data_IF_571895715896
#
_entry.id   IF_571895715896
#
_cell.length_a   1.000
_cell.length_b   1.000
_cell.length_c   1.000
_cell.angle_alpha   90.00
_cell.angle_beta   90.00
_cell.angle_gamma   90.00
#
_symmetry.space_group_name_H-M   'P 1'
#
loop_
_entity.id
_entity.type
_entity.pdbx_description
1 polymer ?
#
# COMPACT_ATOMS: atom_id res chain seq x y z
N UNK A 1 1.62 -53.76 -42.21
CA UNK A 1 1.65 -53.27 -40.69
C UNK A 1 2.47 -51.78 -40.46
N UNK A 2 3.00 -51.53 -41.51
CA UNK A 2 3.83 -50.04 -41.49
C UNK A 2 2.74 -48.73 -41.45
N UNK A 3 1.48 -49.27 -42.44
CA UNK A 3 0.91 -47.98 -42.27
C UNK A 3 -0.35 -47.63 -40.75
N UNK A 4 -0.62 -48.97 -39.85
CA UNK A 4 -1.03 -49.28 -38.76
C UNK A 4 -0.39 -48.73 -37.93
N UNK A 5 1.20 -48.48 -37.75
CA UNK A 5 1.97 -47.67 -36.59
C UNK A 5 1.73 -46.04 -37.23
N UNK A 6 1.92 -45.86 -38.23
CA UNK A 6 1.49 -44.05 -38.61
C UNK A 6 0.63 -43.63 -38.36
N UNK A 7 -0.58 -44.40 -38.68
CA UNK A 7 -2.05 -43.48 -38.22
C UNK A 7 -2.12 -43.67 -36.69
N UNK A 8 -1.32 -44.99 -36.02
CA UNK A 8 -1.36 -44.57 -34.35
C UNK A 8 -0.96 -43.38 -34.09
N UNK A 9 0.52 -43.40 -35.01
CA UNK A 9 1.15 -41.87 -34.34
C UNK A 9 0.58 -40.45 -35.00
N UNK A 10 -0.18 -40.46 -35.80
CA UNK A 10 -0.99 -39.37 -35.99
C UNK A 10 -2.09 -39.17 -35.02
N UNK A 11 -3.02 -39.97 -34.98
CA UNK A 11 -3.91 -39.77 -33.83
C UNK A 11 -3.54 -39.61 -32.12
N UNK A 12 -1.93 -40.21 -31.83
CA UNK A 12 -1.50 -39.87 -30.24
C UNK A 12 -1.37 -38.31 -30.62
N UNK A 13 -0.50 -37.77 -31.99
CA UNK A 13 -0.02 -36.35 -31.69
C UNK A 13 -1.79 -35.45 -32.17
N UNK A 14 -2.73 -35.88 -32.62
CA UNK A 14 -3.92 -34.76 -32.51
C UNK A 14 -4.42 -34.93 -31.05
N UNK A 15 -4.37 -36.11 -30.32
CA UNK A 15 -5.02 -35.75 -28.95
C UNK A 15 -4.19 -34.80 -27.95
N UNK A 16 -2.86 -34.38 -28.23
CA UNK A 16 -2.28 -33.22 -27.55
C UNK A 16 -2.44 -32.20 -27.82
N UNK A 17 -3.25 -31.72 -29.05
CA UNK A 17 -3.65 -30.32 -29.38
C UNK A 17 -5.12 -29.72 -28.74
N UNK A 18 -5.48 -30.82 -28.15
CA UNK A 18 -6.43 -30.28 -27.71
C UNK A 18 -6.34 -30.37 -26.43
N UNK A 19 -5.99 -30.29 -25.34
CA UNK A 19 -5.55 -29.89 -24.16
C UNK A 19 -4.99 -28.78 -23.83
N UNK A 20 -5.21 -27.37 -24.28
CA UNK A 20 -5.54 -26.07 -24.23
C UNK A 20 -6.54 -26.26 -23.55
N UNK A 21 -6.56 -26.74 -22.24
CA UNK A 21 -7.66 -26.27 -21.29
C UNK A 21 -7.57 -25.05 -21.06
N UNK A 22 -8.91 -23.81 -21.51
CA UNK A 22 -8.32 -22.59 -20.86
C UNK A 22 -8.77 -22.62 -19.62
N UNK A 23 -7.85 -22.62 -18.44
CA UNK A 23 -8.01 -22.33 -17.20
C UNK A 23 -9.50 -21.32 -17.07
N UNK A 24 -10.38 -20.76 -16.35
CA UNK A 24 -11.56 -19.77 -16.17
C UNK A 24 -10.01 -19.21 -15.25
N UNK A 25 -9.84 -17.92 -15.70
CA UNK A 25 -9.20 -16.81 -14.76
C UNK A 25 -9.95 -16.56 -14.28
N UNK A 26 -9.94 -16.94 -13.09
CA UNK A 26 -10.88 -16.29 -11.96
C UNK A 26 -11.00 -14.76 -11.75
N UNK A 27 -12.12 -13.99 -12.50
CA UNK A 27 -11.69 -12.66 -12.16
C UNK A 27 -11.90 -12.68 -10.68
N UNK A 28 -11.21 -12.55 -9.52
CA UNK A 28 -11.18 -12.27 -8.74
C UNK A 28 -11.64 -11.10 -8.38
N UNK A 29 -13.21 -11.11 -8.25
CA UNK A 29 -13.84 -9.90 -7.76
C UNK A 29 -13.04 -9.33 -7.14
N UNK A 30 -12.19 -7.72 -7.65
CA UNK A 30 -11.45 -6.50 -6.81
C UNK A 30 -11.89 -6.38 -5.94
N UNK A 31 -11.76 -6.86 -4.56
CA UNK A 31 -12.40 -6.24 -3.27
C UNK A 31 -12.48 -4.89 -3.10
N UNK A 32 -13.16 -4.56 -3.35
CA UNK A 32 -12.76 -2.73 -3.40
C UNK A 32 -12.63 -2.95 -1.47
N UNK A 33 -11.63 -2.82 -1.64
CA UNK A 33 -10.49 -2.04 -0.47
C UNK A 33 -11.49 -1.33 0.53
N UNK A 34 -11.97 -1.70 1.97
CA UNK A 34 -12.28 -0.36 2.45
C UNK A 34 -11.45 0.54 2.45
N UNK A 35 -11.66 1.53 2.82
CA UNK A 35 -11.11 2.72 3.25
C UNK A 35 -10.72 2.28 4.95
N UNK A 36 -9.32 2.36 5.18
CA UNK A 36 -8.79 2.67 6.47
C UNK A 36 -9.04 3.82 7.41
N UNK A 37 -9.82 3.60 8.38
CA UNK A 37 -10.51 5.16 8.94
C UNK A 37 -9.71 5.32 10.30
N UNK A 38 -8.87 6.27 10.02
CA UNK A 38 -7.94 6.99 11.54
C UNK A 38 -8.86 7.80 12.11
N UNK A 39 -9.57 7.31 13.01
CA UNK A 39 -9.93 8.51 14.00
C UNK A 39 -10.19 8.35 15.39
N UNK A 40 -10.23 9.46 15.86
CA UNK A 40 -10.36 9.58 17.41
C UNK A 40 -11.88 10.33 17.85
N UNK A 41 -12.97 9.51 18.55
CA UNK A 41 -14.13 10.49 18.25
C UNK A 41 -14.28 11.44 19.28
N UNK A 42 -13.34 11.33 20.16
CA UNK A 42 -13.32 12.49 21.50
C UNK A 42 -12.29 13.62 20.88
N UNK A 43 -11.88 13.80 20.04
CA UNK A 43 -11.42 14.78 19.44
C UNK A 43 -11.50 15.04 17.82
N UNK A 44 -12.98 14.91 17.54
CA UNK A 44 -13.38 14.66 16.14
C UNK A 44 -12.49 14.96 14.99
N UNK A 45 -11.27 14.02 15.19
CA UNK A 45 -10.61 13.69 13.79
C UNK A 45 -10.36 12.29 13.83
N UNK A 46 -10.64 12.70 12.19
CA UNK A 46 -10.74 11.43 11.48
C UNK A 46 -9.72 11.80 9.79
N UNK A 47 -9.07 10.70 9.52
CA UNK A 47 -8.32 10.75 8.77
C UNK A 47 -8.55 9.13 7.65
N UNK A 48 -9.11 9.81 6.46
CA UNK A 48 -10.01 8.77 5.44
C UNK A 48 -8.25 8.02 4.85
N UNK A 49 -8.00 6.94 4.76
CA UNK A 49 -6.94 6.15 4.22
C UNK A 49 -7.19 5.21 2.90
N UNK A 50 -7.66 5.86 1.64
CA UNK A 50 -7.59 4.97 0.15
C UNK A 50 -7.01 4.76 -0.33
N UNK A 51 -5.54 4.04 0.47
CA UNK A 51 -4.73 3.17 -0.58
C UNK A 51 -4.44 1.31 -0.74
N UNK A 52 -4.84 0.94 -1.82
CA UNK A 52 -5.30 0.18 -2.07
C UNK A 52 -4.13 -0.78 -1.38
N UNK A 53 -3.89 -1.85 -0.95
CA UNK A 53 -2.92 -2.51 -0.28
C UNK A 53 -2.41 -2.35 1.35
N UNK A 54 -2.87 -1.33 1.78
CA UNK A 54 -2.74 -0.63 2.89
C UNK A 54 -3.42 -1.28 4.36
N UNK A 55 -4.89 -1.83 4.61
CA UNK A 55 -5.69 -3.10 5.02
C UNK A 55 -4.57 -4.57 5.40
N UNK A 56 -3.95 -4.71 4.00
CA UNK A 56 -3.37 -6.07 4.04
C UNK A 56 -1.86 -5.72 4.44
N UNK A 57 -1.05 -5.04 4.50
CA UNK A 57 0.28 -4.08 4.97
C UNK A 57 -0.35 -4.32 6.36
N UNK A 58 -1.45 -3.61 7.22
CA UNK A 58 -1.43 -3.31 8.60
C UNK A 58 -1.62 -5.23 9.27
N UNK A 59 -2.39 -5.77 8.26
CA UNK A 59 -2.66 -7.04 9.04
C UNK A 59 -1.27 -8.34 8.57
N UNK A 60 -0.46 -8.13 7.73
CA UNK A 60 0.59 -9.17 7.61
C UNK A 60 2.07 -8.32 8.26
N UNK A 61 2.42 -7.25 7.82
CA UNK A 61 3.67 -6.65 7.57
C UNK A 61 3.78 -5.66 9.01
N UNK A 62 2.72 -5.29 9.62
CA UNK A 62 3.07 -3.89 10.62
C UNK A 62 3.10 -4.68 11.92
N UNK A 63 4.31 -4.17 12.49
CA UNK A 63 4.21 -4.46 14.05
C UNK A 63 3.50 -4.80 14.88
N UNK A 64 3.46 -5.19 15.52
CA UNK A 64 1.76 -4.95 16.72
C UNK A 64 2.09 -3.97 17.08
N UNK A 65 0.62 -3.32 17.79
CA UNK A 65 0.51 -2.03 18.05
C UNK A 65 1.30 -1.73 19.47
N UNK A 66 1.37 -2.69 20.10
CA UNK A 66 2.66 -2.39 21.68
C UNK A 66 3.81 -2.54 21.17
N UNK A 67 4.23 -2.67 19.95
CA UNK A 67 5.59 -2.87 19.56
C UNK A 67 6.33 -1.36 20.14
N UNK A 68 5.99 -0.07 19.85
CA UNK A 68 5.83 0.67 19.50
C UNK A 68 5.80 1.90 20.47
N UNK A 69 6.24 3.00 21.64
CA UNK A 69 5.61 3.27 22.64
C UNK A 69 5.20 5.13 21.98
N UNK A 70 4.05 5.32 22.81
CA UNK A 70 3.16 6.63 21.90
C UNK A 70 4.36 8.12 21.33
N UNK A 71 4.93 7.76 22.72
CA UNK A 71 5.97 8.73 22.33
C UNK A 71 6.43 8.42 21.06
N UNK A 72 7.26 7.78 20.86
CA UNK A 72 8.27 7.11 19.59
C UNK A 72 7.19 7.36 18.46
N UNK A 73 5.91 7.16 18.21
CA UNK A 73 5.10 7.01 16.94
C UNK A 73 4.67 8.57 17.02
N UNK A 74 4.39 9.41 17.63
CA UNK A 74 4.21 11.04 17.72
C UNK A 74 5.23 11.42 17.29
N UNK A 75 6.63 11.48 17.81
CA UNK A 75 7.80 12.24 17.04
C UNK A 75 7.81 11.47 16.08
N UNK A 76 7.70 10.52 15.37
CA UNK A 76 7.87 9.86 13.86
C UNK A 76 6.95 10.32 13.26
N UNK A 77 5.65 10.79 13.89
CA UNK A 77 4.39 11.27 12.72
C UNK A 77 4.54 12.30 12.26
N UNK A 78 5.23 13.63 13.21
CA UNK A 78 5.56 14.44 12.90
C UNK A 78 6.68 14.93 12.41
N UNK A 79 7.37 14.39 12.14
CA UNK A 79 8.53 14.65 11.34
C UNK A 79 8.01 13.71 10.07
N UNK A 80 7.30 12.65 9.76
CA UNK A 80 6.89 11.99 8.59
C UNK A 80 5.58 13.05 7.96
N UNK A 81 4.30 13.53 8.62
CA UNK A 81 3.72 14.59 8.50
C UNK A 81 4.28 15.94 7.81
N UNK A 82 5.34 16.61 8.54
CA UNK A 82 5.92 17.56 7.82
C UNK A 82 6.56 17.28 6.87
N UNK A 83 7.12 16.65 6.54
CA UNK A 83 8.00 16.04 4.87
C UNK A 83 6.78 15.90 4.49
N UNK A 84 5.99 15.01 4.06
CA UNK A 84 4.42 14.84 3.42
C UNK A 84 3.68 16.40 2.84
N UNK A 85 3.27 17.13 3.65
CA UNK A 85 3.21 18.08 3.55
C UNK A 85 3.84 19.09 3.13
N UNK A 86 5.05 19.36 3.10
CA UNK A 86 5.82 20.25 2.70
C UNK A 86 5.78 19.58 0.92
N UNK A 87 6.04 18.24 0.76
CA UNK A 87 5.99 17.86 -0.77
C UNK A 87 4.34 17.93 -1.38
N UNK A 88 3.45 18.19 -0.60
CA UNK A 88 2.41 18.23 -0.90
C UNK A 88 2.00 19.53 -1.54
N UNK A 89 2.63 20.35 -0.79
CA UNK A 89 2.89 21.77 -1.39
C UNK A 89 3.51 22.45 -2.15
N UNK A 90 4.32 21.72 -2.55
CA UNK A 90 5.26 21.52 -4.50
C UNK A 90 4.64 20.65 -5.28
N UNK A 91 3.41 20.70 -5.72
CA UNK A 91 3.37 19.64 -6.66
C UNK A 91 4.03 19.69 -8.46
N UNK A 92 4.54 20.87 -8.38
CA UNK A 92 5.72 20.90 -9.48
C UNK A 92 6.71 20.14 -9.40
N UNK A 93 7.00 20.14 -8.30
CA UNK A 93 8.28 19.13 -8.07
C UNK A 93 8.29 17.59 -7.17
N UNK A 94 7.22 17.68 -6.48
CA UNK A 94 6.40 16.46 -6.36
C UNK A 94 5.42 15.46 -6.85
N UNK A 95 5.48 14.27 -7.14
CA UNK A 95 4.64 13.57 -7.82
C UNK A 95 3.17 13.72 -6.98
N UNK A 96 2.10 14.50 -7.21
CA UNK A 96 0.67 14.90 -6.79
C UNK A 96 -0.13 13.55 -6.77
N UNK A 97 -0.19 12.34 -7.23
CA UNK A 97 -0.64 11.38 -7.12
C UNK A 97 -0.39 10.48 -6.21
N UNK A 98 0.77 10.80 -5.35
CA UNK A 98 1.16 10.47 -4.11
C UNK A 98 1.14 11.29 -2.97
N UNK A 99 1.02 12.45 -2.88
CA UNK A 99 1.06 14.39 -2.30
C UNK A 99 -0.12 14.87 -2.23
N UNK A 100 -1.12 14.03 -2.70
CA UNK A 100 -2.60 14.87 -3.16
C UNK A 100 -3.19 15.59 -2.36
N UNK A 101 -2.98 15.03 -1.03
CA UNK A 101 -4.02 15.45 0.00
C UNK A 101 -2.91 16.25 1.31
N UNK A 102 -2.64 17.22 2.09
CA UNK A 102 -2.27 17.45 3.12
C UNK A 102 -2.78 16.75 4.36
N UNK A 103 -1.67 15.95 5.44
CA UNK A 103 -2.33 15.45 6.21
C UNK A 103 -2.61 16.77 7.83
N UNK A 104 -3.89 16.59 7.95
CA UNK A 104 -4.29 17.36 9.23
C UNK A 104 -3.68 16.88 10.64
N UNK A 105 -2.63 16.91 11.16
CA UNK A 105 -1.82 16.72 12.25
C UNK A 105 -0.94 17.82 13.43
N UNK A 106 -1.24 17.86 14.05
CA UNK A 106 -0.48 18.70 15.05
C UNK A 106 0.03 18.04 16.04
N UNK A 107 1.38 18.89 16.53
CA UNK A 107 2.08 17.75 17.57
C UNK A 107 1.52 18.22 18.77
N UNK A 108 0.87 19.39 19.21
CA UNK A 108 -0.04 19.76 20.37
C UNK A 108 -1.44 18.88 20.75
N UNK A 109 -1.88 17.86 20.00
CA UNK A 109 -2.96 17.73 19.87
C UNK A 109 -2.73 16.06 20.71
N UNK A 110 -3.42 15.47 21.35
CA UNK A 110 -3.14 13.79 22.45
C UNK A 110 -3.91 12.77 21.20
N UNK A 111 -3.76 12.36 19.96
CA UNK A 111 -4.33 11.76 18.97
C UNK A 111 -4.70 10.29 19.92
N UNK A 112 -3.61 10.05 20.95
CA UNK A 112 -3.48 8.80 21.57
C UNK A 112 -3.30 7.35 20.07
N UNK A 113 -2.80 6.06 21.07
CA UNK A 113 -2.25 5.17 20.58
C UNK A 113 -2.54 4.88 19.22
N UNK A 114 -3.75 4.61 19.02
CA UNK A 114 -4.65 4.20 17.60
C UNK A 114 -4.57 5.19 16.51
N UNK A 115 -4.60 6.34 16.56
CA UNK A 115 -4.49 7.21 15.44
C UNK A 115 -2.81 6.90 15.04
N UNK A 116 -1.98 7.14 16.24
CA UNK A 116 -0.35 7.14 15.71
C UNK A 116 0.10 5.98 15.35
N UNK A 117 -0.49 5.15 15.57
CA UNK A 117 -0.12 3.27 15.30
C UNK A 117 -0.25 3.56 13.59
N UNK A 118 -1.59 3.81 13.58
CA UNK A 118 -2.78 3.95 12.02
C UNK A 118 -1.66 4.91 10.93
N UNK A 119 -1.39 5.54 11.33
CA UNK A 119 -0.99 6.65 10.89
C UNK A 119 0.89 6.45 10.38
N UNK A 120 1.61 6.21 11.61
CA UNK A 120 2.70 6.01 11.46
C UNK A 120 3.17 4.60 10.28
N UNK A 121 2.04 3.88 10.55
CA UNK A 121 2.11 2.46 9.18
C UNK A 121 1.76 2.53 8.36
N UNK A 122 0.74 3.54 7.56
CA UNK A 122 0.77 4.27 6.67
C UNK A 122 1.46 4.85 5.71
N UNK A 123 3.09 6.05 6.69
CA UNK A 123 3.52 6.09 6.08
C UNK A 123 5.02 5.44 5.93
N UNK A 124 4.55 3.98 7.09
CA UNK A 124 5.97 2.97 6.21
C UNK A 124 5.39 2.74 4.82
N UNK A 125 4.11 1.91 5.01
CA UNK A 125 3.57 1.63 3.63
C UNK A 125 4.00 2.15 2.22
N UNK A 126 3.24 3.84 2.51
CA UNK A 126 3.76 4.84 1.78
C UNK A 126 5.37 5.09 1.36
N UNK A 127 6.36 4.90 2.40
CA UNK A 127 7.55 4.71 1.94
C UNK A 127 8.25 3.54 1.05
N UNK A 128 7.15 2.12 1.64
CA UNK A 128 7.31 0.93 0.82
C UNK A 128 6.90 1.10 -0.82
N UNK A 129 5.56 1.17 -0.42
CA UNK A 129 4.87 1.17 -2.07
C UNK A 129 5.25 2.31 -2.90
N UNK A 130 5.59 3.67 -2.85
CA UNK A 130 6.33 4.40 -3.77
C UNK A 130 7.78 4.79 -3.99
N UNK A 131 8.60 3.74 -2.78
CA UNK A 131 9.76 3.71 -3.24
C UNK A 131 10.44 5.59 -2.67
N UNK A 132 9.62 6.08 -1.54
CA UNK A 132 9.91 7.40 -0.94
C UNK A 132 10.26 7.63 0.27
N UNK A 133 11.16 8.18 0.61
CA UNK A 133 11.94 8.87 2.21
C UNK A 133 10.54 9.63 2.74
N UNK A 134 10.74 9.72 3.67
CA UNK A 134 10.22 10.59 4.69
C UNK A 134 10.63 10.89 6.46
N UNK A 135 12.35 10.34 6.28
CA UNK A 135 13.14 10.06 7.37
C UNK A 135 13.55 11.60 7.69
N UNK A 136 13.59 12.47 6.71
CA UNK A 136 14.51 14.01 7.01
C UNK A 136 15.61 13.87 5.84
N UNK A 137 16.02 13.31 5.52
CA UNK A 137 17.84 12.46 5.24
C UNK A 137 17.46 13.07 3.76
N UNK A 138 16.52 13.11 3.26
CA UNK A 138 15.82 13.30 1.56
C UNK A 138 15.13 14.20 1.61
N UNK A 139 15.03 15.22 2.32
CA UNK A 139 13.96 16.27 2.04
C UNK A 139 13.51 16.89 0.78
N UNK A 140 14.92 17.31 0.31
CA UNK A 140 14.39 17.54 -1.47
C UNK A 140 14.97 16.71 -2.70
N UNK A 141 14.81 15.79 -2.53
CA UNK A 141 14.90 14.43 -3.53
C UNK A 141 13.91 14.01 -4.50
N UNK A 142 13.66 14.94 -5.75
CA UNK A 142 12.55 14.27 -6.16
C UNK A 142 12.58 12.82 -6.35
N UNK A 143 11.37 12.37 -6.65
CA UNK A 143 11.09 11.06 -6.86
C UNK A 143 12.30 10.86 -7.96
N UNK A 144 13.29 10.02 -7.93
CA UNK A 144 13.79 9.01 -8.87
C UNK A 144 13.16 8.19 -9.77
N UNK A 145 12.52 8.29 -10.54
CA UNK A 145 11.94 7.88 -11.87
C UNK A 145 12.34 6.25 -11.94
#
# INVERSE_FOLDING_TARGET
MKYLFQYLAFSIVGLFLFACGSYPVNNSKKSEEKPVIISNDSLEYEVIIIDTGFTLYLNTIAKPKNYYSLNYLENRNNMYVTNWNLRALNPLKFNSSIYGNRIDYSPQIRYGLEVNYKLFNYFQFAQQKYKIRLDGASRLSPNFR
#
